data_IF_700532617328
#
_entry.id   IF_700532617328
#
_cell.length_a   1.000
_cell.length_b   1.000
_cell.length_c   1.000
_cell.angle_alpha   90.00
_cell.angle_beta   90.00
_cell.angle_gamma   90.00
#
_symmetry.space_group_name_H-M   'P 1'
#
loop_
_entity.id
_entity.type
_entity.pdbx_description
1 polymer ?
#
# COMPACT_ATOMS: atom_id res chain seq x y z
N UNK A 1 -26.89 -5.96 -6.63
CA UNK A 1 -26.09 -6.21 -5.93
C UNK A 1 -25.93 -5.14 -5.00
N UNK A 2 -25.80 -5.18 -3.81
CA UNK A 2 -26.17 -4.14 -2.97
C UNK A 2 -24.66 -3.35 -2.26
N UNK A 3 -25.27 -2.28 -1.85
CA UNK A 3 -23.88 -1.27 -2.03
C UNK A 3 -24.21 0.23 -1.72
N UNK A 4 -23.30 0.34 -0.70
CA UNK A 4 -23.65 2.32 0.12
C UNK A 4 -22.76 3.05 -0.36
N UNK A 5 -22.07 2.90 -1.73
CA UNK A 5 -20.90 3.71 -1.78
C UNK A 5 -20.99 4.34 -3.12
N UNK A 6 -21.25 6.22 -3.30
CA UNK A 6 -21.84 6.56 -4.36
C UNK A 6 -20.68 6.66 -5.61
N UNK A 7 -19.45 6.62 -4.66
CA UNK A 7 -17.86 7.32 -5.91
C UNK A 7 -17.65 5.97 -6.28
N UNK A 8 -17.96 4.36 -6.23
CA UNK A 8 -17.13 3.45 -7.35
C UNK A 8 -18.27 3.34 -7.94
N UNK A 9 -18.08 2.75 -9.25
CA UNK A 9 -18.34 2.51 -10.92
C UNK A 9 -19.19 0.79 -10.60
N UNK A 10 -19.53 0.42 -9.51
CA UNK A 10 -20.16 -0.57 -8.96
C UNK A 10 -21.27 -0.52 -8.52
N UNK A 11 -21.79 1.12 -8.03
CA UNK A 11 -23.15 1.25 -7.89
C UNK A 11 -23.86 2.37 -9.41
N UNK A 12 -23.01 2.15 -9.97
CA UNK A 12 -23.73 2.48 -11.11
C UNK A 12 -24.78 1.79 -11.69
N UNK A 13 -25.70 2.56 -12.47
CA UNK A 13 -27.54 2.11 -12.62
C UNK A 13 -27.17 0.98 -13.97
N UNK A 14 -25.89 0.84 -14.87
CA UNK A 14 -25.75 0.04 -15.70
C UNK A 14 -24.87 -1.19 -15.41
N UNK A 15 -24.14 -1.17 -14.52
CA UNK A 15 -23.55 -2.60 -13.69
C UNK A 15 -24.04 -4.06 -13.31
N UNK A 16 -25.19 -3.53 -12.94
CA UNK A 16 -26.04 -4.72 -12.56
C UNK A 16 -27.18 -4.76 -12.94
N UNK A 17 -27.91 -6.29 -12.86
CA UNK A 17 -29.22 -6.21 -13.62
C UNK A 17 -30.52 -5.63 -12.35
N UNK A 18 -29.99 -5.83 -11.35
CA UNK A 18 -30.22 -4.74 -10.11
C UNK A 18 -29.89 -4.84 -8.70
N UNK A 19 -29.64 -2.80 -8.66
CA UNK A 19 -28.98 -2.22 -7.95
C UNK A 19 -29.88 -1.98 -6.48
N UNK A 20 -29.89 -2.44 -5.49
CA UNK A 20 -30.11 -2.18 -4.57
C UNK A 20 -29.04 -0.89 -3.67
N UNK A 21 -29.48 0.32 -3.37
CA UNK A 21 -28.77 1.72 -2.34
C UNK A 21 -28.95 1.78 -1.11
N UNK A 22 -28.09 0.72 -0.47
CA UNK A 22 -28.37 0.33 0.63
C UNK A 22 -27.36 -0.25 1.86
N UNK A 23 -27.01 0.54 2.73
CA UNK A 23 -26.41 -0.14 4.26
C UNK A 23 -26.12 -1.48 4.02
N UNK A 24 -24.83 -1.87 4.00
CA UNK A 24 -24.58 -3.59 3.91
C UNK A 24 -24.50 -3.82 5.26
N UNK A 25 -25.52 -3.42 6.54
CA UNK A 25 -26.10 -4.64 7.34
C UNK A 25 -26.45 -5.83 7.35
N UNK A 26 -26.65 -6.86 8.23
CA UNK A 26 -27.33 -8.13 8.21
C UNK A 26 -28.56 -8.04 7.76
N UNK A 27 -29.27 -7.05 8.30
CA UNK A 27 -30.75 -7.16 8.18
C UNK A 27 -31.19 -6.78 6.55
N UNK A 28 -30.72 -6.09 6.15
CA UNK A 28 -30.62 -5.27 4.51
C UNK A 28 -30.62 -6.58 3.47
N UNK A 29 -29.51 -6.83 3.91
CA UNK A 29 -28.51 -8.33 3.09
C UNK A 29 -29.47 -9.34 3.68
N UNK A 30 -29.95 -9.57 4.37
CA UNK A 30 -31.50 -10.47 4.43
C UNK A 30 -32.53 -10.50 3.69
N UNK A 31 -33.33 -8.69 3.63
CA UNK A 31 -34.00 -8.44 3.43
C UNK A 31 -33.84 -8.73 1.79
N UNK A 32 -33.02 -8.64 1.16
CA UNK A 32 -33.17 -8.64 -0.27
C UNK A 32 -32.52 -9.95 -0.26
N UNK A 33 -31.91 -10.62 0.12
CA UNK A 33 -31.57 -12.18 -0.42
C UNK A 33 -33.14 -12.84 -0.57
N UNK A 34 -33.87 -12.58 0.60
CA UNK A 34 -35.25 -13.19 0.58
C UNK A 34 -36.18 -12.56 -0.78
N UNK A 35 -35.77 -11.37 -0.76
CA UNK A 35 -37.22 -10.92 -2.05
C UNK A 35 -36.61 -11.21 -3.11
N UNK A 36 -35.54 -11.23 -3.57
CA UNK A 36 -34.61 -11.45 -4.71
C UNK A 36 -34.81 -13.23 -4.90
N UNK A 37 -34.91 -14.04 -3.69
CA UNK A 37 -34.81 -15.68 -3.61
C UNK A 37 -33.73 -15.63 -4.29
N UNK A 38 -32.68 -14.95 -3.74
CA UNK A 38 -31.20 -15.29 -4.37
C UNK A 38 -30.80 -16.93 -4.32
N UNK A 39 -29.57 -17.63 -5.27
CA UNK A 39 -29.61 -18.52 -4.67
C UNK A 39 -27.69 -18.33 -3.82
N UNK A 40 -27.06 -17.21 -4.13
CA UNK A 40 -26.41 -17.14 -2.74
C UNK A 40 -25.59 -15.60 -2.78
N UNK A 41 -24.72 -15.86 -1.63
CA UNK A 41 -24.08 -14.41 -1.12
C UNK A 41 -22.77 -14.41 -2.01
N UNK A 42 -22.34 -13.87 -2.56
CA UNK A 42 -20.93 -13.20 -2.57
C UNK A 42 -20.31 -12.08 -1.89
N UNK A 43 -19.33 -12.56 -1.04
CA UNK A 43 -18.85 -11.23 0.31
C UNK A 43 -17.08 -10.88 -0.47
N UNK A 44 -16.63 -11.51 -1.32
CA UNK A 44 -15.26 -11.56 -1.28
C UNK A 44 -15.00 -10.13 -2.55
N UNK A 45 -16.18 -9.25 -3.00
CA UNK A 45 -15.50 -8.21 -3.76
C UNK A 45 -16.56 -6.94 -2.23
N UNK A 46 -15.92 -5.93 -2.48
CA UNK A 46 -16.81 -4.25 -2.17
C UNK A 46 -15.75 -4.20 -0.84
N UNK A 47 -14.31 -4.55 -0.88
CA UNK A 47 -13.43 -4.46 0.21
C UNK A 47 -14.43 -5.26 1.44
N UNK A 48 -13.76 -4.59 3.03
CA UNK A 48 -13.46 -5.38 3.79
C UNK A 48 -15.59 -5.75 4.60
N UNK A 49 -16.18 -4.52 4.53
CA UNK A 49 -17.70 -4.85 4.90
C UNK A 49 -18.68 -5.95 4.61
N UNK A 50 -18.53 -6.57 3.11
CA UNK A 50 -19.10 -7.71 3.14
C UNK A 50 -18.95 -8.97 3.85
N UNK A 51 -17.50 -9.04 4.30
CA UNK A 51 -16.78 -10.37 4.99
C UNK A 51 -17.05 -10.26 6.07
N UNK A 52 -17.15 -8.74 6.88
CA UNK A 52 -17.96 -8.56 8.59
C UNK A 52 -19.08 -9.60 8.73
N UNK A 53 -19.97 -9.37 7.71
CA UNK A 53 -21.22 -9.91 7.95
C UNK A 53 -21.41 -11.43 7.65
N UNK A 54 -20.22 -12.09 6.76
CA UNK A 54 -20.36 -13.23 6.38
C UNK A 54 -20.77 -14.35 6.96
N UNK A 55 -20.17 -14.50 8.46
CA UNK A 55 -20.50 -15.47 9.22
C UNK A 55 -21.98 -15.44 9.59
N UNK A 56 -21.94 -14.04 9.98
CA UNK A 56 -23.61 -14.10 10.61
C UNK A 56 -24.77 -14.67 9.41
N UNK A 57 -24.65 -14.15 8.49
CA UNK A 57 -25.04 -14.81 7.07
C UNK A 57 -25.13 -16.09 7.08
N UNK A 58 -24.48 -16.79 6.94
CA UNK A 58 -24.57 -17.65 7.13
C UNK A 58 -25.13 -18.82 8.47
N UNK A 59 -24.74 -18.30 9.40
CA UNK A 59 -25.34 -19.23 10.58
C UNK A 59 -26.31 -18.70 11.42
N UNK A 60 -27.03 -17.58 11.15
CA UNK A 60 -28.30 -16.97 11.51
C UNK A 60 -29.33 -16.99 10.35
N UNK A 61 -29.11 -16.43 9.44
CA UNK A 61 -29.20 -16.31 7.79
C UNK A 61 -29.53 -17.27 6.75
N UNK A 62 -28.81 -18.33 7.27
CA UNK A 62 -28.72 -19.34 6.66
C UNK A 62 -28.08 -19.39 5.00
N UNK A 63 -28.25 -17.94 4.48
CA UNK A 63 -27.75 -17.49 3.36
C UNK A 63 -26.59 -18.75 2.98
N UNK A 64 -26.56 -18.97 1.74
CA UNK A 64 -25.68 -19.63 1.28
C UNK A 64 -24.56 -18.72 0.56
N UNK A 65 -23.06 -18.81 1.15
CA UNK A 65 -22.08 -18.15 0.62
C UNK A 65 -21.10 -18.71 -0.36
N UNK A 66 -21.21 -18.29 -1.56
CA UNK A 66 -20.37 -18.42 -2.42
C UNK A 66 -19.06 -18.17 -2.55
N UNK A 67 -18.39 -18.99 -2.42
CA UNK A 67 -16.45 -19.09 -2.43
C UNK A 67 -16.02 -19.24 -1.27
N UNK A 68 -15.12 -19.01 -0.53
CA UNK A 68 -14.20 -19.36 0.69
C UNK A 68 -15.27 -18.93 1.94
N UNK A 69 -15.40 -20.21 3.01
CA UNK A 69 -16.05 -20.47 3.83
C UNK A 69 -15.82 -19.55 4.67
N UNK A 70 -17.60 -18.67 5.54
CA UNK A 70 -17.15 -17.49 6.14
C UNK A 70 -16.34 -17.59 7.33
N UNK A 71 -16.14 -18.80 8.04
CA UNK A 71 -15.39 -19.11 9.18
C UNK A 71 -14.00 -19.61 8.57
N UNK A 72 -13.45 -19.53 7.95
CA UNK A 72 -12.05 -19.52 6.71
C UNK A 72 -11.61 -17.73 6.77
N UNK A 73 -12.74 -17.27 6.39
CA UNK A 73 -12.46 -16.07 6.42
C UNK A 73 -12.41 -15.01 7.74
N UNK A 74 -12.78 -15.44 8.72
CA UNK A 74 -13.04 -15.22 10.25
C UNK A 74 -11.72 -15.72 10.88
N UNK A 75 -11.14 -16.67 10.45
CA UNK A 75 -9.75 -17.06 10.56
C UNK A 75 -8.41 -16.44 10.05
N UNK A 76 -8.96 -15.81 8.69
CA UNK A 76 -8.08 -14.61 8.14
C UNK A 76 -8.02 -13.34 8.39
N UNK A 77 -8.80 -13.17 9.15
CA UNK A 77 -9.37 -11.95 9.51
C UNK A 77 -8.92 -11.48 10.97
N UNK A 78 -8.94 -12.58 12.10
CA UNK A 78 -8.67 -12.85 13.42
C UNK A 78 -6.82 -12.75 13.44
N UNK A 79 -6.91 -11.70 13.77
CA UNK A 79 -5.06 -11.79 13.38
C UNK A 79 -3.89 -12.82 14.27
N UNK A 80 -5.03 -13.60 15.67
CA UNK A 80 -4.45 -14.27 16.05
C UNK A 80 -4.59 -15.69 15.61
N UNK A 81 -5.92 -16.00 15.16
CA UNK A 81 -6.11 -17.09 14.47
C UNK A 81 -5.25 -16.97 13.38
N UNK A 82 -4.83 -16.26 12.50
CA UNK A 82 -4.10 -15.98 11.21
C UNK A 82 -2.95 -16.34 11.66
N UNK A 83 -2.46 -16.22 12.53
CA UNK A 83 -0.53 -16.11 13.05
C UNK A 83 -0.81 -17.37 13.30
N UNK A 84 -1.56 -18.30 14.15
CA UNK A 84 -1.31 -19.38 14.80
C UNK A 84 -1.30 -20.14 13.30
N UNK A 85 -2.33 -19.99 12.14
CA UNK A 85 -2.64 -20.63 11.26
C UNK A 85 -1.13 -20.72 10.12
N UNK A 86 -0.20 -19.56 10.20
CA UNK A 86 0.87 -19.70 9.48
C UNK A 86 1.77 -20.31 10.12
N UNK A 87 2.17 -20.18 11.43
CA UNK A 87 2.59 -21.06 12.03
C UNK A 87 2.58 -22.74 12.26
N UNK A 88 1.11 -23.07 12.06
CA UNK A 88 1.14 -24.58 11.17
C UNK A 88 1.47 -25.25 10.52
N UNK A 89 1.71 -23.98 9.32
CA UNK A 89 1.86 -24.51 7.99
C UNK A 89 3.80 -23.95 7.56
N UNK A 90 4.22 -23.79 8.47
CA UNK A 90 5.52 -23.49 8.39
C UNK A 90 6.11 -22.38 7.28
N UNK A 91 5.14 -21.39 7.88
CA UNK A 91 5.28 -19.73 6.77
C UNK A 91 5.56 -18.88 7.87
N UNK A 92 6.68 -18.30 7.54
CA UNK A 92 7.35 -16.87 8.00
C UNK A 92 6.26 -15.72 8.16
N UNK A 93 6.13 -15.31 9.38
CA UNK A 93 5.41 -13.89 9.55
C UNK A 93 6.42 -12.71 10.68
N UNK A 94 6.41 -11.67 10.73
CA UNK A 94 6.93 -10.96 11.57
C UNK A 94 6.38 -11.07 12.96
N UNK A 95 7.73 -11.61 14.12
CA UNK A 95 7.21 -12.07 15.64
C UNK A 95 5.59 -11.26 16.18
N UNK A 96 5.46 -12.04 16.35
CA UNK A 96 3.94 -11.48 17.37
C UNK A 96 3.54 -11.99 18.70
N UNK A 97 2.86 -11.30 19.11
CA UNK A 97 2.14 -11.92 20.41
C UNK A 97 0.49 -10.90 20.82
N UNK A 98 -0.15 -12.12 21.17
CA UNK A 98 -1.34 -11.36 21.50
C UNK A 98 -1.07 -10.63 23.22
N UNK A 99 -1.65 -9.45 23.29
CA UNK A 99 -1.54 -8.81 25.11
C UNK A 99 -2.70 -8.64 25.88
N UNK A 100 -2.32 -9.66 27.10
CA UNK A 100 -3.06 -9.53 27.93
C UNK A 100 -2.49 -8.39 29.22
N UNK A 101 -1.81 -7.78 28.78
CA UNK A 101 -1.46 -6.68 29.88
C UNK A 101 -0.40 -5.34 29.33
N UNK A 102 -0.27 -4.30 29.40
CA UNK A 102 1.03 -3.73 29.25
C UNK A 102 2.16 -3.56 29.64
N UNK A 103 2.35 -4.61 30.71
CA UNK A 103 3.04 -5.82 31.18
C UNK A 103 4.18 -6.35 29.92
N UNK A 104 3.16 -6.98 29.72
CA UNK A 104 3.30 -7.75 28.23
C UNK A 104 3.82 -7.31 27.42
N UNK A 105 2.98 -6.30 26.90
CA UNK A 105 3.46 -5.61 25.80
C UNK A 105 4.94 -4.76 25.91
N UNK A 106 5.76 -4.43 27.00
CA UNK A 106 6.62 -4.13 27.65
C UNK A 106 7.57 -5.09 27.27
N UNK A 107 7.41 -6.25 27.74
CA UNK A 107 8.59 -7.67 28.06
C UNK A 107 8.61 -7.92 26.17
N UNK A 108 7.68 -7.52 25.41
CA UNK A 108 7.52 -8.44 24.01
C UNK A 108 8.40 -7.55 23.17
N UNK A 109 8.12 -5.83 23.40
CA UNK A 109 8.67 -5.08 23.06
C UNK A 109 10.52 -5.13 22.94
N UNK A 110 10.43 -5.30 24.49
CA UNK A 110 12.11 -5.30 24.84
C UNK A 110 12.80 -6.47 24.08
N UNK A 111 12.03 -7.84 23.85
CA UNK A 111 12.87 -8.68 23.64
C UNK A 111 12.62 -8.54 21.85
N UNK A 112 12.00 -8.27 20.88
CA UNK A 112 12.00 -8.38 19.64
C UNK A 112 12.88 -6.69 19.09
N UNK A 113 13.03 -5.88 19.89
CA UNK A 113 14.06 -4.31 19.67
C UNK A 113 12.52 -3.43 18.96
N UNK A 114 12.35 -2.52 19.38
CA UNK A 114 11.39 -1.15 18.32
C UNK A 114 11.93 -0.76 17.47
N UNK A 115 11.08 -0.88 16.29
CA UNK A 115 9.58 -0.35 16.35
C UNK A 115 8.85 -1.32 16.44
N UNK A 116 7.59 -1.78 16.88
CA UNK A 116 7.11 -2.59 16.93
C UNK A 116 5.01 -1.81 16.50
N UNK A 117 4.88 -2.53 16.08
CA UNK A 117 3.10 -2.45 15.71
C UNK A 117 2.21 -2.68 16.43
N UNK A 118 1.21 -1.71 16.58
CA UNK A 118 -0.18 -2.30 17.69
C UNK A 118 -1.19 -2.16 16.83
N UNK A 119 -2.03 -2.97 17.11
CA UNK A 119 -3.30 -2.70 16.56
C UNK A 119 -4.25 -4.20 16.99
N UNK A 120 -5.63 -3.63 17.00
CA UNK A 120 -6.58 -4.62 17.41
C UNK A 120 -6.51 -5.83 16.78
N UNK A 121 -7.16 -6.67 17.45
CA UNK A 121 -7.42 -7.75 15.82
C UNK A 121 -8.09 -7.99 15.10
N UNK A 122 -9.21 -6.55 14.73
CA UNK A 122 -10.16 -6.67 13.76
C UNK A 122 -10.07 -5.42 13.19
N UNK A 123 -9.37 -4.74 12.74
CA UNK A 123 -8.83 -3.38 12.23
C UNK A 123 -9.91 -3.54 10.45
N UNK A 124 -10.68 -2.31 10.61
CA UNK A 124 -10.94 -1.40 9.16
C UNK A 124 -9.75 -0.83 7.72
N UNK A 125 -9.07 -1.30 7.15
CA UNK A 125 -8.10 -0.48 6.36
C UNK A 125 -6.97 0.39 7.16
N UNK A 126 -6.91 -0.35 8.41
CA UNK A 126 -5.42 0.20 9.19
C UNK A 126 -6.11 1.11 10.07
N UNK A 127 -7.38 1.15 10.21
CA UNK A 127 -7.40 2.25 11.51
C UNK A 127 -7.21 1.51 13.15
N UNK A 128 -6.44 2.56 13.79
CA UNK A 128 -5.99 2.55 15.21
C UNK A 128 -5.12 1.72 15.36
N UNK A 129 -4.26 1.09 13.73
CA UNK A 129 -2.78 0.51 13.63
C UNK A 129 -1.59 1.84 14.60
N UNK A 130 -0.68 1.51 15.22
CA UNK A 130 0.25 2.29 15.50
C UNK A 130 1.75 1.84 15.18
N UNK A 131 2.24 2.53 14.50
CA UNK A 131 3.67 2.02 14.87
C UNK A 131 4.58 2.77 16.27
N UNK A 132 5.30 2.25 17.30
CA UNK A 132 5.46 2.37 18.60
C UNK A 132 7.11 2.45 18.02
N UNK A 133 7.58 3.38 18.35
CA UNK A 133 9.34 3.66 18.12
C UNK A 133 10.30 3.39 20.01
N UNK A 134 9.42 3.71 20.33
CA UNK A 134 9.72 4.10 22.15
C UNK A 134 9.20 2.94 23.29
N UNK A 135 9.67 2.73 24.26
CA UNK A 135 8.74 2.76 25.60
C UNK A 135 7.69 3.50 26.10
N UNK A 136 7.91 5.06 25.58
CA UNK A 136 7.69 6.10 26.52
C UNK A 136 5.41 5.98 25.28
N UNK A 137 5.91 5.59 24.41
CA UNK A 137 5.02 6.14 23.04
C UNK A 137 4.27 4.62 23.82
N UNK A 138 4.72 3.25 24.25
CA UNK A 138 3.65 2.40 24.41
C UNK A 138 2.64 2.51 24.65
N UNK A 139 2.75 3.11 26.06
CA UNK A 139 1.66 2.87 27.08
C UNK A 139 0.63 3.78 26.75
N UNK A 140 0.58 4.93 26.14
CA UNK A 140 -0.26 5.89 25.70
C UNK A 140 -1.11 4.97 24.31
N UNK A 141 -0.31 4.48 23.57
CA UNK A 141 -1.01 4.10 22.43
C UNK A 141 -1.66 2.17 22.54
N UNK A 142 -1.43 2.07 23.45
CA UNK A 142 -2.23 0.70 23.89
C UNK A 142 -3.35 0.93 24.43
N UNK A 143 -3.42 2.07 25.25
CA UNK A 143 -4.74 2.93 25.72
C UNK A 143 -5.96 3.17 24.81
N UNK A 144 -5.18 3.48 23.60
CA UNK A 144 -6.02 4.06 22.93
C UNK A 144 -6.46 2.64 21.99
N UNK A 145 -5.61 1.79 21.31
CA UNK A 145 -6.17 0.25 20.48
C UNK A 145 -6.82 0.10 21.18
N UNK A 146 -6.69 -0.64 22.90
CA UNK A 146 -7.60 -1.03 23.74
C UNK A 146 -9.17 -0.40 23.68
N UNK A 147 -9.48 0.75 23.79
CA UNK A 147 -10.89 1.68 23.82
C UNK A 147 -11.65 1.32 21.66
N UNK A 148 -10.74 1.33 21.30
CA UNK A 148 -11.19 0.90 19.80
C UNK A 148 -12.55 -0.63 19.26
N UNK A 149 -11.48 -1.49 20.26
CA UNK A 149 -11.85 -3.10 20.16
C UNK A 149 -11.83 -3.67 21.60
N UNK A 150 -12.82 -3.28 22.22
CA UNK A 150 -13.50 -3.77 23.92
C UNK A 150 -13.24 -5.06 23.95
N UNK A 151 -13.78 -5.93 22.97
CA UNK A 151 -14.03 -6.90 22.54
C UNK A 151 -12.83 -7.74 22.28
N UNK A 152 -12.53 -7.95 21.73
CA UNK A 152 -11.49 -8.31 20.73
C UNK A 152 -10.18 -7.82 21.67
N UNK A 153 -8.87 -8.85 21.81
CA UNK A 153 -7.54 -9.02 22.34
C UNK A 153 -6.77 -7.37 21.26
N UNK A 154 -5.77 -6.91 21.35
CA UNK A 154 -4.83 -6.33 21.18
C UNK A 154 -3.83 -7.32 20.67
N UNK A 155 -3.10 -7.35 19.31
CA UNK A 155 -2.01 -7.64 18.84
C UNK A 155 -0.72 -6.74 18.78
N UNK A 156 0.20 -7.30 19.04
CA UNK A 156 1.93 -6.59 19.33
C UNK A 156 2.46 -7.23 17.81
N UNK A 157 2.95 -6.94 17.37
CA UNK A 157 3.90 -7.57 16.10
C UNK A 157 5.51 -6.97 15.75
N UNK A 158 6.57 -7.52 15.75
CA UNK A 158 7.49 -6.63 15.16
C UNK A 158 7.46 -5.70 13.92
N UNK A 159 7.90 -4.51 13.81
CA UNK A 159 7.62 -3.82 12.83
C UNK A 159 9.01 -3.84 12.30
N UNK A 160 8.93 -4.28 10.94
CA UNK A 160 10.21 -4.64 9.67
C UNK A 160 10.17 -3.19 9.09
N UNK A 161 11.13 -1.92 8.99
CA UNK A 161 11.46 -0.91 8.63
C UNK A 161 12.76 -0.93 7.77
N UNK A 162 12.53 -0.68 6.37
CA UNK A 162 13.57 -0.43 5.50
C UNK A 162 13.36 -1.59 4.34
N UNK A 163 12.58 -2.64 4.56
CA UNK A 163 11.95 -3.92 4.10
C UNK A 163 11.42 -3.82 2.53
N UNK A 164 11.49 -4.44 1.72
CA UNK A 164 11.05 -4.32 0.49
C UNK A 164 9.25 -5.39 0.54
N UNK A 165 8.70 -4.67 0.09
CA UNK A 165 7.27 -5.26 0.08
C UNK A 165 6.95 -5.86 -1.35
N UNK A 166 5.73 -6.80 -1.31
CA UNK A 166 5.50 -7.51 -2.19
C UNK A 166 4.12 -8.22 -2.11
N UNK A 167 3.55 -7.48 -3.42
CA UNK A 167 1.58 -8.03 -3.26
C UNK A 167 1.61 -9.22 -3.93
N UNK A 168 0.64 -10.49 -3.82
CA UNK A 168 0.50 -11.35 -4.31
C UNK A 168 -1.04 -11.54 -4.45
N UNK A 169 -1.48 -11.46 -5.80
CA UNK A 169 -2.83 -10.86 -6.20
C UNK A 169 -3.54 -12.78 -6.28
N UNK A 170 -4.23 -13.39 -6.34
CA UNK A 170 -4.15 -14.49 -6.77
C UNK A 170 -5.71 -15.04 -6.98
N UNK A 171 -6.38 -16.30 -7.82
CA UNK A 171 -7.69 -17.05 -7.43
C UNK A 171 -7.45 -18.88 -7.15
N UNK A 172 -7.99 -18.98 -6.02
CA UNK A 172 -7.86 -19.96 -5.44
C UNK A 172 -9.32 -20.96 -5.89
N UNK A 173 -9.10 -22.57 -6.06
CA UNK A 173 -10.25 -23.07 -6.12
C UNK A 173 -10.49 -24.69 -5.29
N UNK A 174 -11.19 -24.29 -4.19
CA UNK A 174 -11.02 -25.74 -3.28
C UNK A 174 -9.37 -25.62 -2.75
N UNK A 175 -9.41 -24.78 -2.41
CA UNK A 175 -7.62 -24.59 -1.53
C UNK A 175 -6.63 -24.89 -2.42
N UNK A 176 -6.70 -25.13 -3.92
CA UNK A 176 -6.08 -25.07 -4.81
C UNK A 176 -5.74 -23.85 -5.50
N UNK A 177 -3.79 -23.43 -5.64
CA UNK A 177 -3.55 -22.30 -6.04
C UNK A 177 -3.79 -22.44 -8.00
N UNK A 178 -4.55 -21.81 -8.17
CA UNK A 178 -4.93 -21.85 -10.23
C UNK A 178 -3.92 -20.49 -10.77
N UNK A 179 -4.05 -19.26 -10.30
CA UNK A 179 -3.40 -17.99 -11.15
C UNK A 179 -2.71 -17.24 -9.97
N UNK A 180 -1.94 -16.84 -9.98
CA UNK A 180 -1.16 -15.95 -9.29
C UNK A 180 -0.68 -14.42 -10.50
N UNK A 181 -0.36 -13.29 -9.24
CA UNK A 181 0.17 -12.60 -10.14
C UNK A 181 1.03 -11.85 -8.25
N UNK A 182 2.08 -11.75 -9.23
CA UNK A 182 3.59 -10.87 -8.04
C UNK A 182 3.75 -9.46 -8.38
N UNK A 183 3.67 -8.65 -7.37
CA UNK A 183 4.02 -7.31 -8.20
C UNK A 183 4.73 -6.57 -6.99
N UNK A 184 5.92 -5.78 -7.06
CA UNK A 184 7.03 -5.29 -6.25
C UNK A 184 6.35 -4.03 -5.82
N UNK A 185 6.48 -3.27 -4.61
CA UNK A 185 6.99 -2.11 -4.18
C UNK A 185 8.00 -1.37 -4.82
N UNK A 186 7.19 -0.13 -5.41
CA UNK A 186 8.33 0.86 -5.29
C UNK A 186 8.44 1.60 -4.04
N UNK A 187 7.44 1.89 -2.95
CA UNK A 187 7.65 2.33 -1.36
C UNK A 187 8.40 1.47 -0.33
N UNK A 188 8.86 1.73 0.97
CA UNK A 188 9.16 0.41 1.07
C UNK A 188 8.21 0.14 2.58
N UNK A 189 8.29 -1.40 2.77
CA UNK A 189 7.10 -1.97 4.24
C UNK A 189 6.73 -0.67 4.87
N UNK A 190 5.42 -0.81 5.52
CA UNK A 190 4.70 0.14 6.12
C UNK A 190 3.46 0.83 5.45
N UNK A 191 3.96 0.87 4.08
CA UNK A 191 2.80 2.14 3.31
C UNK A 191 2.14 1.47 2.59
N UNK A 192 0.45 1.28 3.24
CA UNK A 192 -0.74 0.62 2.45
C UNK A 192 -0.56 0.13 1.03
N UNK A 193 -0.81 -0.88 0.59
CA UNK A 193 -0.85 -1.09 -0.70
C UNK A 193 -1.73 -0.68 -1.55
N UNK A 194 -2.86 -0.15 -1.38
CA UNK A 194 -3.54 0.49 -1.88
C UNK A 194 -3.10 2.11 -2.29
N UNK A 195 -2.02 2.33 -1.62
CA UNK A 195 -1.11 3.75 -1.45
C UNK A 195 0.66 3.36 -2.46
N UNK A 196 0.70 2.42 -2.60
CA UNK A 196 2.01 2.05 -2.74
C UNK A 196 1.79 1.86 -4.70
N UNK A 197 2.89 2.48 -4.89
CA UNK A 197 3.25 1.93 -6.69
C UNK A 197 3.68 0.47 -6.70
N UNK A 198 3.05 0.04 -7.90
CA UNK A 198 3.33 -1.82 -8.16
C UNK A 198 3.87 -1.62 -9.16
N UNK A 199 4.57 -2.49 -9.08
CA UNK A 199 5.48 -2.90 -10.79
C UNK A 199 5.18 -4.58 -11.12
N UNK A 200 5.21 -4.54 -12.25
CA UNK A 200 4.26 -6.28 -12.83
C UNK A 200 5.03 -6.37 -13.97
N UNK A 201 5.62 -7.20 -14.44
CA UNK A 201 6.24 -8.14 -13.68
C UNK A 201 7.23 -7.36 -12.52
N UNK A 202 8.17 -8.10 -11.33
CA UNK A 202 8.88 -7.18 -10.88
C UNK A 202 10.25 -7.26 -11.24
N UNK A 203 11.00 -6.24 -10.53
CA UNK A 203 12.12 -5.70 -11.58
C UNK A 203 13.14 -6.10 -11.04
N UNK A 204 12.82 -5.99 -9.44
CA UNK A 204 13.97 -6.53 -8.51
C UNK A 204 14.21 -7.77 -7.78
N UNK A 205 13.20 -8.89 -8.26
CA UNK A 205 13.03 -9.81 -7.23
C UNK A 205 13.60 -10.94 -7.99
N UNK A 206 14.72 -12.15 -7.46
CA UNK A 206 14.99 -13.07 -8.19
C UNK A 206 14.03 -14.23 -8.71
N UNK A 207 14.38 -15.23 -9.59
CA UNK A 207 13.67 -16.49 -9.48
C UNK A 207 13.61 -17.52 -8.54
N UNK A 208 14.41 -16.86 -7.07
CA UNK A 208 14.55 -17.62 -5.59
C UNK A 208 13.38 -17.28 -5.20
N UNK A 209 13.53 -16.62 -5.06
CA UNK A 209 12.43 -15.50 -4.56
C UNK A 209 11.17 -15.15 -5.05
N UNK A 210 10.79 -15.71 -6.40
CA UNK A 210 9.60 -16.10 -6.60
C UNK A 210 9.25 -17.27 -6.60
N UNK A 211 9.83 -18.13 -7.12
CA UNK A 211 9.77 -19.46 -6.38
C UNK A 211 9.16 -19.64 -5.33
N UNK A 212 9.64 -19.02 -4.13
CA UNK A 212 9.44 -19.07 -2.81
C UNK A 212 8.17 -18.61 -1.62
N UNK A 213 7.83 -17.16 -3.02
CA UNK A 213 6.66 -16.90 -2.90
C UNK A 213 5.34 -17.53 -3.13
N UNK A 214 5.64 -18.42 -4.79
CA UNK A 214 4.29 -19.10 -5.43
C UNK A 214 4.28 -20.10 -3.86
N UNK A 215 5.14 -20.94 -3.51
CA UNK A 215 4.72 -21.80 -2.49
C UNK A 215 4.39 -21.66 -1.45
N UNK A 216 4.50 -20.17 -0.45
CA UNK A 216 3.93 -19.59 0.27
C UNK A 216 2.34 -19.22 -0.29
N UNK A 217 2.07 -18.49 -1.39
CA UNK A 217 0.25 -18.74 -1.58
C UNK A 217 -0.04 -19.97 -1.96
N UNK A 218 0.22 -21.24 -2.36
CA UNK A 218 -0.03 -22.87 -2.58
C UNK A 218 -0.33 -23.17 -1.21
N UNK A 219 0.48 -22.85 0.02
CA UNK A 219 0.49 -23.26 1.02
C UNK A 219 -0.92 -22.35 1.56
N UNK A 220 -0.68 -20.93 1.58
CA UNK A 220 -2.00 -20.23 1.64
C UNK A 220 -3.22 -20.49 1.33
N UNK A 221 -3.41 -21.10 0.52
CA UNK A 221 -4.39 -21.26 -0.37
C UNK A 221 -5.35 -22.85 0.24
N UNK A 222 -4.20 -23.56 0.52
CA UNK A 222 -4.92 -24.74 0.60
C UNK A 222 -5.42 -24.21 2.63
N UNK A 223 -4.38 -23.81 3.35
CA UNK A 223 -4.98 -23.98 4.66
C UNK A 223 -5.97 -23.15 5.25
N UNK A 224 -6.96 -22.32 4.15
CA UNK A 224 -7.63 -21.39 4.03
C UNK A 224 -8.77 -22.23 3.14
N UNK A 225 -8.50 -23.16 2.63
CA UNK A 225 -9.26 -24.18 1.56
C UNK A 225 -9.87 -23.00 0.57
N UNK A 226 -9.49 -21.77 -0.06
CA UNK A 226 -9.67 -20.75 -0.41
C UNK A 226 -10.26 -21.05 -1.52
N UNK A 227 -11.50 -20.40 -2.01
CA UNK A 227 -12.33 -20.42 -3.08
C UNK A 227 -12.79 -19.07 -3.96
N UNK A 228 -12.10 -18.78 -4.95
CA UNK A 228 -12.41 -17.04 -5.33
C UNK A 228 -11.07 -16.43 -5.26
N UNK A 229 -11.04 -15.12 -4.82
CA UNK A 229 -9.78 -14.14 -5.17
C UNK A 229 -9.66 -14.10 -3.68
N UNK A 230 -8.07 -13.62 -3.83
CA UNK A 230 -7.24 -13.55 -2.54
C UNK A 230 -6.25 -12.80 -2.99
N UNK A 231 -5.63 -11.82 -1.84
CA UNK A 231 -4.44 -11.13 -1.84
C UNK A 231 -3.86 -10.87 -0.59
N UNK A 232 -2.25 -11.38 -0.74
CA UNK A 232 -1.69 -11.44 -0.04
C UNK A 232 -0.39 -10.61 -0.21
N UNK A 233 0.15 -10.12 1.33
CA UNK A 233 1.15 -9.17 1.54
C UNK A 233 2.20 -9.79 2.25
N UNK A 234 3.79 -9.86 1.35
CA UNK A 234 4.50 -10.27 1.78
C UNK A 234 6.01 -9.20 2.26
N UNK A 235 6.52 -9.29 3.09
CA UNK A 235 8.03 -8.63 3.60
C UNK A 235 9.12 -9.08 3.13
N UNK A 236 9.95 -8.87 2.44
CA UNK A 236 11.01 -9.23 1.71
C UNK A 236 12.29 -8.64 2.66
N UNK A 237 12.83 -8.99 3.88
CA UNK A 237 13.93 -8.53 4.39
C UNK A 237 15.15 -9.13 4.14
N UNK A 238 16.10 -8.27 4.52
CA UNK A 238 17.84 -9.25 4.38
C UNK A 238 18.11 -10.28 5.28
N UNK A 239 18.78 -11.31 4.89
CA UNK A 239 18.92 -11.91 5.87
C UNK A 239 20.23 -11.26 7.07
N UNK A 240 20.18 -10.82 8.49
CA UNK A 240 21.69 -10.45 8.82
C UNK A 240 23.07 -11.07 8.84
N UNK A 241 22.31 -12.69 8.38
CA UNK A 241 23.73 -13.67 8.67
C UNK A 241 24.64 -13.51 6.97
N UNK A 242 23.60 -13.31 6.08
CA UNK A 242 24.05 -13.07 4.80
C UNK A 242 23.47 -14.24 3.95
N UNK A 243 22.64 -14.99 4.44
CA UNK A 243 21.44 -16.14 4.08
C UNK A 243 20.47 -15.65 3.11
N UNK A 244 19.48 -16.63 2.61
CA UNK A 244 18.46 -16.01 1.87
C UNK A 244 17.65 -14.89 2.43
N UNK A 245 17.23 -14.08 1.48
CA UNK A 245 16.35 -12.88 2.27
C UNK A 245 15.01 -13.32 3.21
N UNK A 246 14.83 -13.04 3.97
CA UNK A 246 13.58 -13.53 5.09
C UNK A 246 12.38 -13.04 3.95
N UNK A 247 11.12 -14.06 3.72
CA UNK A 247 10.14 -13.72 3.33
C UNK A 247 8.73 -13.75 4.37
N UNK A 248 8.33 -12.33 5.06
CA UNK A 248 7.38 -13.00 6.00
C UNK A 248 6.15 -12.17 5.87
N UNK A 249 4.93 -13.18 5.44
CA UNK A 249 3.46 -13.01 5.29
C UNK A 249 3.12 -11.82 6.69
N UNK A 250 2.36 -10.75 6.31
CA UNK A 250 1.78 -9.81 6.87
C UNK A 250 0.25 -9.65 7.10
N UNK A 251 -0.06 -10.12 5.64
CA UNK A 251 -1.25 -10.29 5.80
C UNK A 251 -2.03 -11.09 4.97
N UNK A 252 -3.00 -11.47 4.65
CA UNK A 252 -3.89 -12.31 3.53
C UNK A 252 -5.44 -11.65 3.72
N UNK A 253 -5.93 -11.02 2.35
CA UNK A 253 -7.45 -10.82 2.55
C UNK A 253 -8.23 -11.95 1.94
N UNK A 254 -8.92 -12.37 1.90
CA UNK A 254 -9.49 -13.35 1.56
C UNK A 254 -10.71 -12.98 0.29
N UNK A 255 -10.54 -12.28 -0.48
CA UNK A 255 -11.09 -10.81 -1.65
C UNK A 255 -10.38 -10.57 -2.40
N UNK A 256 -10.81 -10.12 -3.16
CA UNK A 256 -10.31 -9.13 -4.63
C UNK A 256 -9.69 -7.92 -3.79
N UNK A 257 -8.59 -7.62 -4.21
CA UNK A 257 -7.85 -6.28 -4.20
C UNK A 257 -8.29 -5.23 -5.64
N UNK A 258 -7.82 -4.11 -5.15
CA UNK A 258 -7.83 -2.80 -6.03
C UNK A 258 -7.28 -3.29 -7.20
N UNK A 259 -5.73 -3.68 -6.99
CA UNK A 259 -4.89 -4.31 -8.25
C UNK A 259 -5.45 -5.47 -9.14
N UNK A 260 -6.74 -6.09 -8.80
CA UNK A 260 -7.23 -7.55 -9.73
C UNK A 260 -7.00 -7.06 -11.27
N UNK A 261 -7.92 -5.63 -11.18
CA UNK A 261 -7.85 -5.37 -13.06
C UNK A 261 -6.58 -4.63 -13.42
N UNK A 262 -5.73 -4.31 -13.03
CA UNK A 262 -4.49 -3.98 -12.97
C UNK A 262 -3.27 -5.35 -13.40
N UNK A 263 -3.36 -6.13 -12.69
CA UNK A 263 -2.91 -7.85 -13.03
C UNK A 263 -3.36 -8.64 -13.91
N UNK A 264 -4.37 -8.33 -14.12
CA UNK A 264 -5.88 -8.90 -15.03
C UNK A 264 -4.72 -8.26 -16.64
N UNK A 265 -4.74 -6.93 -16.93
CA UNK A 265 -4.55 -6.18 -17.94
C UNK A 265 -2.59 -6.69 -18.30
N UNK A 266 -2.39 -6.51 -17.39
CA UNK A 266 -0.64 -7.05 -17.56
C UNK A 266 -0.50 -8.32 -17.50
N UNK A 267 -0.90 -9.64 -17.13
CA UNK A 267 -1.06 -10.98 -17.64
C UNK A 267 -1.70 -11.34 -18.55
N UNK A 268 -2.67 -10.76 -19.31
CA UNK A 268 -3.50 -11.06 -20.18
C UNK A 268 -4.57 -11.75 -20.13
N UNK A 269 -5.15 -12.36 -18.67
CA UNK A 269 -5.90 -13.14 -18.48
C UNK A 269 -6.68 -12.70 -17.17
N UNK A 270 -7.91 -12.51 -17.11
CA UNK A 270 -9.03 -11.71 -16.58
C UNK A 270 -9.17 -12.16 -15.09
N UNK A 271 -8.54 -12.10 -14.14
CA UNK A 271 -8.75 -12.77 -12.87
C UNK A 271 -10.05 -12.51 -12.15
N UNK A 272 -10.71 -11.87 -12.48
CA UNK A 272 -11.89 -11.73 -12.14
C UNK A 272 -13.12 -12.44 -12.66
N UNK A 273 -12.69 -12.95 -13.95
CA UNK A 273 -13.17 -13.89 -14.64
C UNK A 273 -12.83 -15.39 -14.01
N UNK A 274 -11.80 -15.89 -13.40
CA UNK A 274 -11.49 -17.04 -12.93
C UNK A 274 -12.29 -16.99 -11.90
N UNK A 275 -11.81 -16.07 -11.11
CA UNK A 275 -12.66 -16.27 -9.85
C UNK A 275 -13.89 -16.15 -9.51
N UNK A 276 -14.96 -15.02 -10.20
CA UNK A 276 -15.94 -15.40 -10.51
C UNK A 276 -16.87 -16.79 -10.64
N UNK A 277 -16.07 -17.41 -11.91
CA UNK A 277 -16.20 -18.90 -12.26
C UNK A 277 -16.05 -19.89 -10.69
N UNK A 278 -14.63 -19.50 -10.35
CA UNK A 278 -14.35 -20.65 -9.00
C UNK A 278 -15.29 -19.96 -7.80
N UNK A 279 -16.18 -19.34 -7.74
CA UNK A 279 -17.37 -18.58 -6.74
C UNK A 279 -18.47 -18.99 -6.92
N UNK A 280 -18.86 -19.41 -8.05
CA UNK A 280 -20.26 -20.12 -9.05
C UNK A 280 -20.39 -21.25 -9.17
N UNK A 281 -18.83 -22.14 -8.68
CA UNK A 281 -18.63 -23.64 -8.95
C UNK A 281 -18.62 -24.30 -10.30
N UNK A 282 -17.99 -23.21 -11.28
CA UNK A 282 -18.03 -23.60 -12.86
C UNK A 282 -16.51 -23.87 -13.16
N UNK A 283 -16.08 -24.57 -14.17
CA UNK A 283 -15.18 -25.09 -14.68
C UNK A 283 -13.97 -23.82 -14.09
N UNK A 284 -12.84 -24.15 -13.67
CA UNK A 284 -11.55 -23.01 -13.72
C UNK A 284 -10.69 -23.91 -14.51
N UNK A 285 -9.95 -22.35 -15.33
CA UNK A 285 -8.78 -22.95 -16.15
C UNK A 285 -7.72 -23.79 -14.64
N UNK A 286 -7.21 -24.75 -15.91
CA UNK A 286 -6.34 -26.18 -15.16
C UNK A 286 -5.20 -24.36 -14.24
N UNK A 287 -4.34 -25.24 -13.06
CA UNK A 287 -3.44 -23.87 -12.74
C UNK A 287 -2.46 -23.58 -13.69
N UNK A 288 -2.31 -22.56 -13.94
CA UNK A 288 -0.53 -21.68 -14.61
C UNK A 288 -0.61 -20.49 -14.08
N UNK A 289 0.77 -20.94 -14.09
CA UNK A 289 2.42 -20.03 -13.86
C UNK A 289 2.29 -18.93 -14.78
N UNK A 290 1.82 -18.01 -14.85
CA UNK A 290 1.79 -16.66 -15.79
C UNK A 290 3.05 -15.54 -15.35
N UNK A 291 3.73 -15.47 -14.19
CA UNK A 291 4.62 -14.97 -14.05
C UNK A 291 6.06 -15.80 -14.24
N UNK A 292 5.99 -16.82 -15.03
CA UNK A 292 6.88 -17.88 -16.18
C UNK A 292 6.65 -17.57 -17.26
N UNK A 293 5.48 -16.62 -17.94
CA UNK A 293 5.95 -15.79 -19.17
C UNK A 293 6.51 -14.82 -19.24
N UNK A 294 7.10 -15.06 -20.31
CA UNK A 294 8.31 -13.75 -20.65
C UNK A 294 7.62 -12.68 -21.01
N UNK A 295 7.68 -11.58 -20.92
CA UNK A 295 7.06 -10.23 -21.63
C UNK A 295 8.33 -9.74 -21.98
N UNK A 296 7.66 -8.89 -22.69
CA UNK A 296 8.81 -7.51 -23.38
C UNK A 296 8.21 -6.39 -22.71
N UNK A 297 7.75 -6.28 -21.85
CA UNK A 297 6.47 -5.29 -21.63
C UNK A 297 6.34 -5.35 -19.79
N UNK A 298 7.13 -4.15 -19.34
CA UNK A 298 6.13 -4.10 -17.92
C UNK A 298 5.12 -3.29 -17.35
N UNK A 299 4.69 -3.29 -16.40
CA UNK A 299 3.37 -2.31 -15.78
C UNK A 299 3.89 -1.40 -14.61
N UNK A 300 3.35 -0.37 -14.82
CA UNK A 300 3.34 0.34 -13.47
C UNK A 300 2.00 0.63 -13.10
N UNK A 301 0.82 0.28 -11.52
CA UNK A 301 0.53 1.43 -11.20
C UNK A 301 0.92 2.04 -10.33
N UNK A 302 0.08 3.31 -10.15
CA UNK A 302 0.12 4.68 -9.35
C UNK A 302 -0.89 4.43 -8.62
N UNK A 303 -0.97 5.28 -7.19
CA UNK A 303 -2.04 6.04 -6.46
C UNK A 303 -2.38 7.37 -6.97
N UNK A 304 -4.10 7.39 -7.17
CA UNK A 304 -4.71 8.65 -6.83
C UNK A 304 -4.84 9.18 -5.76
N UNK A 305 -4.48 10.33 -5.16
CA UNK A 305 -4.81 11.02 -4.23
C UNK A 305 -5.49 12.31 -4.15
N UNK A 306 -7.02 12.65 -3.52
CA UNK A 306 -7.64 13.64 -3.81
C UNK A 306 -7.18 14.31 -2.51
N UNK A 307 -6.21 14.74 -2.14
CA UNK A 307 -5.85 15.53 -1.17
C UNK A 307 -6.62 16.95 -1.05
N UNK A 308 -7.40 17.85 -2.00
CA UNK A 308 -7.54 18.77 -1.61
C UNK A 308 -8.83 18.42 -0.98
N UNK A 309 -9.87 17.16 -1.20
CA UNK A 309 -10.84 16.63 0.35
C UNK A 309 -10.06 16.45 1.64
N UNK A 310 -9.33 16.04 1.49
CA UNK A 310 -8.44 15.78 2.78
C UNK A 310 -7.57 17.08 3.22
N UNK A 311 -8.29 18.47 3.99
CA UNK A 311 -7.63 19.51 4.10
C UNK A 311 -7.10 19.43 5.50
N UNK A 312 -5.60 20.45 5.63
CA UNK A 312 -5.12 19.77 6.25
C UNK A 312 -4.30 18.44 7.16
N UNK A 313 -4.62 17.11 6.27
CA UNK A 313 -3.77 15.94 6.32
C UNK A 313 -2.47 16.15 5.48
N UNK A 314 -1.49 15.48 7.24
CA UNK A 314 -0.03 15.46 5.81
C UNK A 314 -0.27 14.02 4.93
N UNK A 315 0.38 14.44 3.26
CA UNK A 315 0.38 13.62 2.63
C UNK A 315 1.60 12.68 3.08
N UNK A 316 1.86 12.28 4.07
CA UNK A 316 2.62 11.32 4.68
C UNK A 316 2.43 10.17 4.11
N UNK A 317 2.61 9.00 4.01
CA UNK A 317 1.94 7.72 3.43
C UNK A 317 1.97 6.96 4.84
N UNK A 318 1.24 6.06 4.86
CA UNK A 318 1.45 5.21 6.41
C UNK A 318 0.43 3.74 6.11
N UNK A 319 0.60 3.28 7.09
CA UNK A 319 -0.51 1.79 7.00
C UNK A 319 -2.05 2.27 7.22
N UNK A 320 -2.51 3.57 7.41
CA UNK A 320 -3.80 3.47 6.86
C UNK A 320 -4.09 4.08 4.91
N UNK A 321 -4.98 3.58 4.16
CA UNK A 321 -5.01 3.96 3.05
C UNK A 321 -5.49 5.24 2.51
N UNK A 322 -4.79 6.03 2.14
CA UNK A 322 -5.31 7.73 1.65
C UNK A 322 -5.57 8.43 -0.07
N UNK A 323 -5.35 6.79 -0.52
CA UNK A 323 -5.83 6.83 -1.93
C UNK A 323 -7.48 6.80 -2.59
N UNK A 324 -7.67 7.52 -3.64
CA UNK A 324 -8.86 7.12 -3.82
C UNK A 324 -8.83 6.31 -5.34
N UNK A 325 -7.91 6.35 -6.03
CA UNK A 325 -8.10 5.92 -7.58
C UNK A 325 -6.64 5.39 -7.93
N UNK A 326 -6.51 4.82 -8.99
CA UNK A 326 -5.14 4.23 -9.48
C UNK A 326 -5.29 4.30 -10.75
N UNK A 327 -3.67 4.29 -11.16
CA UNK A 327 -3.68 5.21 -12.55
C UNK A 327 -2.46 3.52 -13.31
N UNK A 328 -2.70 2.87 -14.40
CA UNK A 328 -1.70 2.10 -15.11
C UNK A 328 -0.96 2.20 -16.58
N UNK A 329 0.16 2.23 -16.32
CA UNK A 329 0.82 2.12 -17.93
C UNK A 329 1.30 1.23 -17.98
N UNK A 330 1.65 0.84 -19.30
CA UNK A 330 2.57 -0.19 -20.02
C UNK A 330 4.25 0.71 -20.53
N UNK A 331 5.51 -0.05 -20.12
CA UNK A 331 6.42 0.50 -21.17
C UNK A 331 7.08 -0.60 -21.01
N UNK A 332 8.10 -0.20 -21.97
CA UNK A 332 9.31 -1.59 -22.40
C UNK A 332 10.06 -1.46 -21.04
N UNK A 333 10.27 -0.60 -20.57
CA UNK A 333 11.19 -0.59 -18.97
C UNK A 333 10.34 0.03 -18.25
N UNK A 334 11.25 -0.14 -16.95
CA UNK A 334 10.60 0.25 -15.62
C UNK A 334 10.46 1.90 -15.65
N UNK A 335 11.33 2.71 -16.42
CA UNK A 335 11.31 4.24 -16.33
C UNK A 335 10.85 4.94 -16.94
N UNK A 336 9.99 4.40 -17.86
CA UNK A 336 9.02 4.39 -19.52
C UNK A 336 7.59 4.36 -19.14
N UNK A 337 7.45 3.13 -18.39
CA UNK A 337 6.14 2.48 -17.51
C UNK A 337 5.82 3.53 -16.33
N UNK A 338 6.76 3.87 -15.72
CA UNK A 338 6.56 4.87 -14.30
C UNK A 338 6.73 6.35 -14.21
N UNK A 339 7.05 6.81 -15.52
CA UNK A 339 6.89 7.92 -16.41
C UNK A 339 5.86 8.12 -16.53
N UNK A 340 5.49 7.31 -17.56
CA UNK A 340 3.74 7.13 -18.10
C UNK A 340 2.73 7.59 -17.20
N UNK A 341 3.06 6.73 -16.21
CA UNK A 341 1.88 6.71 -14.99
C UNK A 341 1.55 7.44 -14.11
N UNK A 342 3.40 7.82 -13.53
CA UNK A 342 2.79 9.19 -12.89
C UNK A 342 2.24 10.79 -13.57
N UNK A 343 2.73 10.84 -15.01
CA UNK A 343 2.24 11.92 -15.94
C UNK A 343 0.94 11.68 -16.35
N UNK A 344 0.00 10.49 -16.19
CA UNK A 344 -1.13 10.52 -16.41
C UNK A 344 -1.76 10.33 -14.99
N UNK A 345 -1.14 11.20 -13.56
CA UNK A 345 -1.74 11.00 -12.75
C UNK A 345 -2.86 12.61 -12.58
N UNK A 346 -4.10 13.17 -12.10
CA UNK A 346 -4.02 14.26 -11.98
C UNK A 346 -3.07 15.55 -11.44
N UNK A 347 -2.54 16.89 -11.90
CA UNK A 347 -1.69 17.15 -11.60
C UNK A 347 -0.14 17.55 -11.68
N UNK A 348 -0.03 16.26 -12.39
CA UNK A 348 1.59 15.62 -12.12
C UNK A 348 1.86 16.30 -13.50
N UNK A 349 3.11 17.43 -13.39
CA UNK A 349 4.03 17.43 -14.77
C UNK A 349 5.23 17.77 -14.27
N UNK A 350 6.26 16.63 -14.75
CA UNK A 350 8.08 16.85 -14.98
C UNK A 350 8.32 18.43 -14.95
N UNK A 351 8.96 18.99 -13.93
CA UNK A 351 9.55 19.92 -13.72
C UNK A 351 10.86 20.03 -14.93
N UNK A 352 10.40 21.25 -16.08
CA UNK A 352 11.53 21.67 -16.92
C UNK A 352 13.40 22.30 -15.98
N UNK A 353 13.71 22.37 -16.78
CA UNK A 353 15.36 23.09 -16.38
C UNK A 353 15.44 24.36 -16.72
N UNK A 354 15.89 25.17 -15.30
CA UNK A 354 15.45 26.97 -15.11
C UNK A 354 14.27 26.97 -14.32
N UNK A 355 13.76 25.90 -14.01
CA UNK A 355 12.16 25.95 -12.55
C UNK A 355 13.15 25.50 -11.32
N UNK A 356 12.18 25.50 -10.85
CA UNK A 356 12.77 25.42 -8.87
C UNK A 356 12.27 24.21 -8.56
N UNK A 357 13.26 23.55 -7.74
CA UNK A 357 13.09 22.21 -7.00
C UNK A 357 13.69 22.39 -5.53
N UNK A 358 12.84 22.18 -4.76
CA UNK A 358 12.91 22.42 -3.37
C UNK A 358 12.66 21.01 -2.74
N UNK A 359 14.04 20.95 -1.86
CA UNK A 359 14.31 19.83 -1.07
C UNK A 359 13.96 20.07 0.57
N UNK A 360 14.40 18.94 1.09
CA UNK A 360 13.62 18.84 3.17
C UNK A 360 13.57 17.38 3.36
N UNK A 361 13.06 17.10 4.37
CA UNK A 361 13.46 16.15 5.07
C UNK A 361 14.47 15.80 5.94
N UNK A 362 15.20 13.95 5.72
CA UNK A 362 16.20 13.68 6.56
C UNK A 362 17.58 13.86 5.94
N UNK A 363 18.00 14.81 6.23
CA UNK A 363 19.67 14.73 6.00
C UNK A 363 20.67 13.47 6.23
N UNK A 364 19.94 12.46 7.25
CA UNK A 364 20.83 11.23 7.85
C UNK A 364 20.67 10.34 6.40
N UNK A 365 20.10 10.80 5.33
CA UNK A 365 19.86 9.45 4.23
C UNK A 365 20.71 10.22 2.84
N UNK A 366 21.87 9.17 2.21
CA UNK A 366 22.08 9.86 1.09
C UNK A 366 21.82 9.68 -0.16
N UNK A 367 20.42 9.52 -0.15
CA UNK A 367 19.45 9.74 -1.60
C UNK A 367 19.33 11.23 -1.93
N UNK A 368 19.00 12.30 -0.71
CA UNK A 368 19.21 13.78 -0.71
C UNK A 368 20.38 14.22 -2.08
N UNK A 369 21.56 13.73 -1.31
CA UNK A 369 23.16 14.08 -2.17
C UNK A 369 22.96 13.33 -3.58
N UNK A 370 22.28 12.37 -3.26
CA UNK A 370 22.48 11.85 -5.02
C UNK A 370 21.61 12.35 -6.29
N UNK A 371 20.27 12.61 -5.84
CA UNK A 371 19.65 13.39 -6.20
C UNK A 371 19.93 14.48 -6.62
N UNK A 372 20.60 15.28 -5.51
CA UNK A 372 21.21 16.81 -6.04
C UNK A 372 22.27 16.77 -6.91
N UNK A 373 22.57 15.72 -6.89
CA UNK A 373 24.19 15.78 -7.89
C UNK A 373 23.58 15.75 -9.28
N UNK A 374 22.90 14.39 -9.55
CA UNK A 374 22.22 14.50 -10.41
C UNK A 374 21.10 15.35 -11.45
N UNK A 375 20.18 16.36 -10.57
CA UNK A 375 19.90 17.23 -10.98
C UNK A 375 20.33 18.70 -11.65
N UNK A 376 22.09 18.98 -10.38
CA UNK A 376 22.38 20.13 -10.47
C UNK A 376 23.04 20.27 -11.72
N UNK A 377 23.90 19.31 -12.77
CA UNK A 377 23.91 19.47 -14.20
C UNK A 377 23.20 19.71 -15.09
N UNK A 378 21.95 19.84 -15.15
CA UNK A 378 20.57 19.82 -15.54
C UNK A 378 20.08 21.17 -15.93
N UNK A 379 20.56 22.29 -14.73
CA UNK A 379 20.38 23.81 -14.79
C UNK A 379 19.35 23.84 -14.51
N UNK A 380 18.37 23.20 -13.25
CA UNK A 380 17.66 23.03 -12.42
C UNK A 380 17.80 24.51 -10.97
N UNK A 381 16.85 25.07 -10.67
CA UNK A 381 17.01 26.21 -9.12
C UNK A 381 17.18 25.11 -7.92
N UNK A 382 17.87 25.17 -7.20
CA UNK A 382 17.97 24.28 -6.10
C UNK A 382 17.62 25.38 -5.11
N UNK A 383 16.49 24.77 -3.74
CA UNK A 383 15.84 25.48 -2.96
C UNK A 383 15.96 24.43 -1.63
N UNK A 384 16.58 25.04 -0.36
CA UNK A 384 16.15 24.37 1.03
C UNK A 384 15.19 24.97 1.54
N UNK A 385 14.75 24.45 2.74
CA UNK A 385 13.26 25.12 3.10
C UNK A 385 13.93 25.19 4.78
N UNK A 386 15.11 24.67 5.25
CA UNK A 386 15.65 24.67 6.11
C UNK A 386 17.75 24.77 6.10
N UNK A 387 17.93 25.44 6.67
CA UNK A 387 19.24 25.82 6.51
C UNK A 387 20.54 24.60 6.57
N UNK A 388 20.15 23.44 7.40
CA UNK A 388 20.54 22.28 8.33
C UNK A 388 20.60 21.70 6.46
N UNK A 389 19.46 21.28 5.91
CA UNK A 389 19.63 20.90 4.62
C UNK A 389 20.38 21.38 3.63
N UNK A 390 20.54 22.93 3.60
CA UNK A 390 21.38 23.63 2.49
C UNK A 390 22.54 23.21 2.68
N UNK A 391 22.88 23.71 4.00
CA UNK A 391 24.53 23.36 4.38
C UNK A 391 25.10 21.75 4.06
N UNK A 392 24.30 20.91 4.58
CA UNK A 392 24.69 19.28 4.02
C UNK A 392 24.67 19.44 2.87
N UNK A 393 23.65 19.54 1.26
CA UNK A 393 24.02 19.46 0.63
C UNK A 393 24.90 20.48 -0.05
N UNK A 394 25.12 21.81 0.06
CA UNK A 394 26.33 22.31 -0.47
C UNK A 394 27.76 21.74 0.27
N UNK A 395 27.82 20.76 1.24
CA UNK A 395 29.23 20.40 2.08
C UNK A 395 29.12 18.89 1.27
N UNK A 396 27.80 18.16 0.55
CA UNK A 396 27.85 16.90 0.69
C UNK A 396 28.12 16.29 -0.75
N UNK A 397 27.79 17.53 -1.56
CA UNK A 397 27.34 17.35 -3.03
C UNK A 397 28.78 17.74 -4.29
N UNK A 398 29.31 17.16 -5.00
CA UNK A 398 30.32 16.85 -5.95
C UNK A 398 30.74 18.13 -6.70
N UNK A 399 29.87 18.83 -6.41
CA UNK A 399 29.96 19.75 -8.31
C UNK A 399 29.63 21.44 -7.76
N UNK A 400 30.15 22.07 -6.46
CA UNK A 400 30.07 23.15 -5.84
C UNK A 400 28.22 23.55 -5.92
N UNK A 401 27.62 22.65 -5.42
CA UNK A 401 26.50 23.32 -5.79
C UNK A 401 26.06 24.33 -4.95
N UNK A 402 25.26 25.44 -5.91
CA UNK A 402 24.57 26.53 -4.90
C UNK A 402 23.03 26.21 -4.96
N UNK A 403 23.19 26.10 -2.98
CA UNK A 403 21.63 26.07 -2.77
C UNK A 403 21.17 26.88 -2.50
N UNK A 404 20.02 27.87 -2.61
CA UNK A 404 19.13 28.95 -2.26
C UNK A 404 18.20 28.56 -0.56
N UNK A 405 18.61 28.95 0.27
CA UNK A 405 17.81 28.93 1.35
C UNK A 405 16.36 29.61 1.40
N UNK A 406 15.22 29.45 1.33
CA UNK A 406 14.06 29.87 1.50
C UNK A 406 13.11 29.75 2.59
N UNK A 407 13.18 30.96 3.32
CA UNK A 407 12.24 30.96 4.70
C UNK A 407 11.04 31.03 4.03
N UNK A 408 10.38 29.97 4.88
CA UNK A 408 8.78 29.95 5.01
C UNK A 408 8.02 30.57 5.76
N UNK A 409 6.86 30.89 5.60
CA UNK A 409 5.90 31.70 6.55
C UNK A 409 4.91 30.96 7.13
N UNK A 410 5.65 30.85 8.43
CA UNK A 410 4.65 29.45 9.13
C UNK A 410 3.14 29.24 9.10
N UNK A 411 2.60 29.84 9.12
CA UNK A 411 1.22 30.22 8.94
C UNK A 411 -0.22 30.90 8.10
N UNK A 412 0.07 31.61 6.80
CA UNK A 412 0.00 32.70 5.99
C UNK A 412 -0.11 31.50 4.56
N UNK A 413 -0.98 30.91 4.31
CA UNK A 413 -1.44 29.79 2.71
C UNK A 413 -1.34 31.13 1.65
N UNK A 414 -1.78 32.52 1.87
CA UNK A 414 -1.17 32.91 0.88
C UNK A 414 0.25 33.41 0.51
N UNK A 415 0.97 33.52 1.77
CA UNK A 415 2.29 33.67 1.86
C UNK A 415 3.41 33.12 1.27
N UNK A 416 2.51 31.23 1.36
CA UNK A 416 3.19 30.94 1.25
C UNK A 416 2.91 29.81 -0.69
N UNK A 417 2.20 30.22 -0.80
CA UNK A 417 1.29 30.50 -2.37
C UNK A 417 2.65 31.48 -2.93
N UNK A 418 2.34 32.36 -2.70
CA UNK A 418 3.38 33.83 -3.37
C UNK A 418 4.80 33.58 -3.25
N UNK A 419 5.35 32.58 -2.44
CA UNK A 419 6.51 31.96 -2.48
C UNK A 419 7.06 30.69 -3.51
N UNK A 420 5.87 30.21 -3.16
CA UNK A 420 5.98 28.70 -4.97
C UNK A 420 5.99 29.63 -5.56
N UNK A 421 5.40 30.36 -6.56
CA UNK A 421 5.60 31.00 -7.64
C UNK A 421 6.60 31.81 -7.84
N UNK A 422 7.50 32.86 -6.76
CA UNK A 422 7.86 33.63 -6.69
C UNK A 422 9.76 33.09 -6.72
N UNK A 423 9.60 31.87 -6.58
CA UNK A 423 11.08 30.81 -6.22
C UNK A 423 10.68 29.57 -7.87
N UNK A 424 9.39 29.85 -8.22
CA UNK A 424 8.83 29.14 -9.65
C UNK A 424 8.91 27.46 -9.11
N UNK A 425 8.89 27.32 -8.02
CA UNK A 425 8.73 25.76 -7.29
C UNK A 425 7.61 24.90 -8.05
N UNK A 426 8.79 23.93 -8.60
CA UNK A 426 7.93 23.00 -9.79
C UNK A 426 7.57 21.55 -9.62
N UNK A 427 8.82 21.01 -8.44
CA UNK A 427 9.07 19.71 -7.49
C UNK A 427 9.43 19.79 -6.48
N UNK A 428 9.02 19.14 -5.44
CA UNK A 428 9.38 18.88 -4.05
C UNK A 428 9.71 17.65 -3.93
N UNK A 429 11.34 17.86 -3.54
CA UNK A 429 11.49 16.26 -2.71
C UNK A 429 11.44 16.36 -1.06
N UNK A 430 10.74 15.59 -0.23
CA UNK A 430 10.48 15.89 0.68
C UNK A 430 11.01 14.38 1.34
N UNK A 431 12.07 13.61 1.58
CA UNK A 431 12.67 12.26 2.16
C UNK A 431 12.05 12.26 3.84
N UNK A 432 10.66 11.90 3.97
CA UNK A 432 10.64 12.31 5.31
C UNK A 432 11.27 10.96 6.32
N UNK A 433 11.26 11.78 7.71
CA UNK A 433 11.28 10.97 8.80
C UNK A 433 10.33 10.53 9.61
N UNK A 434 9.68 9.12 9.31
CA UNK A 434 8.52 8.37 9.85
C UNK A 434 8.30 9.15 11.55
N UNK A 435 8.10 10.23 11.70
CA UNK A 435 7.95 10.41 12.74
C UNK A 435 6.67 10.81 13.27
N UNK A 436 5.40 10.21 13.02
CA UNK A 436 4.19 9.47 14.08
C UNK A 436 3.96 11.00 15.04
N UNK A 437 4.69 12.37 14.80
CA UNK A 437 4.21 13.46 15.62
C UNK A 437 3.21 14.31 14.17
N UNK A 438 1.91 14.98 15.04
CA UNK A 438 1.21 15.87 14.57
C UNK A 438 1.53 16.97 14.68
N UNK A 439 3.30 17.54 14.32
CA UNK A 439 4.10 19.00 14.57
C UNK A 439 3.33 19.25 12.97
N UNK A 440 3.20 20.47 13.56
CA UNK A 440 3.39 21.10 12.34
C UNK A 440 4.69 22.24 12.23
N UNK A 441 6.01 21.44 11.57
CA UNK A 441 6.84 21.32 11.20
C UNK A 441 7.24 21.73 9.60
N UNK A 442 8.07 21.97 9.54
CA UNK A 442 8.80 22.59 7.86
C UNK A 442 8.49 21.42 7.05
N UNK A 443 8.67 20.50 7.46
CA UNK A 443 8.26 19.02 6.65
C UNK A 443 7.16 18.95 6.16
N UNK A 444 6.39 19.36 6.76
CA UNK A 444 4.64 18.81 6.61
C UNK A 444 4.54 20.21 5.97
N UNK A 445 4.53 21.48 6.20
CA UNK A 445 4.14 22.49 5.76
C UNK A 445 4.53 22.47 4.03
N UNK A 446 6.06 22.07 4.07
CA UNK A 446 6.37 21.41 2.21
C UNK A 446 5.75 20.56 1.79
N UNK A 447 4.79 19.48 2.43
CA UNK A 447 4.68 18.37 1.70
C UNK A 447 3.24 18.84 1.39
N UNK A 448 2.53 19.39 2.79
CA UNK A 448 0.96 19.54 2.21
C UNK A 448 1.02 20.88 1.37
N UNK A 449 1.64 21.97 1.15
CA UNK A 449 1.68 23.17 0.02
C UNK A 449 1.83 22.45 -1.40
N UNK A 450 3.11 21.57 -1.37
CA UNK A 450 2.77 21.01 -2.32
C UNK A 450 1.93 20.33 -3.11
N UNK A 451 1.01 19.72 -2.30
CA UNK A 451 -0.32 19.21 -2.64
C UNK A 451 -1.25 20.35 -2.66
N UNK A 452 -1.59 21.17 -1.82
CA UNK A 452 -2.30 22.20 -1.76
C UNK A 452 -2.73 23.29 -3.49
N UNK A 453 -0.99 22.99 -4.17
CA UNK A 453 -1.12 23.96 -5.32
C UNK A 453 -0.42 23.15 -6.52
N UNK A 454 -0.49 21.76 -6.31
CA UNK A 454 -0.38 20.85 -7.36
C UNK A 454 0.74 20.89 -8.24
N UNK A 455 2.10 20.79 -6.92
CA UNK A 455 3.41 20.41 -7.13
C UNK A 455 3.57 19.42 -6.90
N UNK A 456 4.41 18.51 -7.63
CA UNK A 456 4.98 17.27 -7.70
C UNK A 456 5.52 16.84 -6.16
N UNK A 457 5.06 15.78 -5.63
CA UNK A 457 6.01 15.89 -4.36
C UNK A 457 6.20 14.45 -4.72
N UNK A 458 7.67 14.33 -4.17
CA UNK A 458 9.07 13.15 -4.18
C UNK A 458 9.23 12.31 -2.38
N UNK A 459 8.63 11.79 -1.84
CA UNK A 459 8.92 11.21 -0.47
C UNK A 459 9.92 9.96 -0.58
N UNK A 460 9.50 9.29 -0.94
CA UNK A 460 10.40 8.00 -1.37
C UNK A 460 11.87 7.41 -1.73
N UNK A 461 12.77 7.43 -1.41
CA UNK A 461 14.20 7.47 -1.59
C UNK A 461 14.25 6.38 -3.12
N UNK A 462 13.61 5.38 -3.48
CA UNK A 462 13.89 4.98 -4.43
C UNK A 462 13.42 5.81 -5.89
N UNK A 463 12.75 6.28 -5.57
CA UNK A 463 12.46 7.21 -7.00
C UNK A 463 13.59 8.12 -7.42
N UNK A 464 14.96 7.99 -7.11
CA UNK A 464 16.38 8.11 -7.27
C UNK A 464 16.59 7.35 -8.92
N UNK A 465 16.14 6.05 -8.79
CA UNK A 465 16.83 4.92 -9.66
C UNK A 465 16.03 5.30 -10.99
N UNK A 466 14.84 6.26 -11.02
CA UNK A 466 13.90 6.47 -11.89
C UNK A 466 13.91 7.17 -12.69
N UNK A 467 14.59 8.85 -11.71
CA UNK A 467 14.65 9.85 -12.37
C UNK A 467 16.28 9.83 -13.12
N UNK A 468 17.08 9.09 -13.06
CA UNK A 468 18.14 9.22 -13.24
C UNK A 468 18.03 8.33 -14.84
N UNK A 469 17.08 8.62 -15.36
CA UNK A 469 16.62 7.49 -16.55
C UNK A 469 15.99 7.92 -17.57
N UNK A 470 15.29 9.40 -17.14
CA UNK A 470 14.43 10.18 -17.83
C UNK A 470 14.35 10.44 -19.42
N UNK A 471 13.42 9.92 -19.74
CA UNK A 471 13.29 9.57 -21.79
C UNK A 471 13.17 11.25 -22.07
N UNK A 472 13.45 12.44 -21.15
CA UNK A 472 13.57 13.66 -21.47
C UNK A 472 15.60 13.93 -22.76
N UNK A 473 16.55 12.66 -22.24
CA UNK A 473 17.59 12.23 -22.68
C UNK A 473 17.84 12.00 -23.70
N UNK A 474 17.06 11.53 -24.29
CA UNK A 474 17.32 10.40 -25.55
C UNK A 474 16.40 11.34 -26.34
N UNK A 475 16.48 12.50 -26.88
CA UNK A 475 15.67 13.20 -27.73
C UNK A 475 16.93 14.42 -28.64
N UNK A 476 18.13 14.34 -27.67
CA UNK A 476 18.86 15.30 -27.98
C UNK A 476 20.25 14.40 -27.61
N UNK A 477 20.64 13.56 -29.83
CA UNK A 477 21.83 13.33 -29.85
C UNK A 477 21.54 13.21 -31.55
#
# INVERSE_FOLDING_TARGET
>A
MAGDNPETLSTDFDYADKLYFEELSYERVMDIYELESATGVVVSVGGQLPQNIALRLQETGHAKILGTDPKDIDKAEDRQKFSEILDSIGVDQPAWKELTSVADAEAFADEVSYPVLVRPSYVLSGAAMTVIRSKDELKEKLEAASNVSPDHPVVITKFIEGAQEIDVDAVGSCGKLIIHAVSEHVEQAGVHSGDATLILPPASLDQITMDRVKEIAVKVAKAWNITGPFNMQIIKAEDPNGGLPQLKVIECNLRASRSFPFVSKVLGLNFVDVATKALVGQNVPEPTDLMAVKRDYLATKVPQFSWTRLAGADPFLGVEMSSTGEIACFGKDLVEAYWASLQSTMNFRVPEPGEGLLFGGDISKPVLVSIVNYLSPLGYKLYAAEREVKEFLEMTTKNNVNVELIEFPKEDKRALREVFQKYDIRGVFNIALARGKTVLDVDYVMRRNAVDFGVPLFMEPKVRNHFTHSPTQTNCA
#
